data_IF_398616692547
#
_entry.id   IF_398616692547
#
_cell.length_a   1.000
_cell.length_b   1.000
_cell.length_c   1.000
_cell.angle_alpha   90.00
_cell.angle_beta   90.00
_cell.angle_gamma   90.00
#
_symmetry.space_group_name_H-M   'P 1'
#
loop_
_entity.id
_entity.type
_entity.pdbx_description
1 polymer ?
#
# COMPACT_ATOMS: atom_id res chain seq x y z
N UNK A 1 0.27 -16.26 -17.23
CA UNK A 1 -0.91 -15.65 -17.06
C UNK A 1 -0.67 -13.85 -17.16
N UNK A 2 -1.49 -13.50 -18.37
CA UNK A 2 -1.03 -11.78 -18.41
C UNK A 2 -2.16 -11.30 -16.87
N UNK A 3 -1.49 -11.19 -16.12
CA UNK A 3 -1.84 -10.61 -14.90
C UNK A 3 -1.79 -8.83 -15.28
N UNK A 4 -2.63 -8.22 -16.01
CA UNK A 4 -2.90 -6.93 -16.35
C UNK A 4 -3.00 -5.97 -14.69
N UNK A 5 -1.75 -4.89 -15.08
CA UNK A 5 -1.64 -3.85 -13.38
C UNK A 5 -3.01 -3.79 -12.96
N UNK A 6 -3.47 -3.76 -12.17
CA UNK A 6 -4.58 -2.58 -10.95
C UNK A 6 -3.84 -1.45 -10.97
N UNK A 7 -4.98 -0.30 -11.69
CA UNK A 7 -4.80 0.74 -11.38
C UNK A 7 -5.47 1.34 -10.83
N UNK A 8 -4.57 2.37 -9.80
CA UNK A 8 -4.60 3.35 -8.73
C UNK A 8 -5.69 4.43 -9.73
N UNK A 9 -6.44 5.06 -8.60
CA UNK A 9 -7.54 6.18 -9.31
C UNK A 9 -6.95 7.40 -7.80
N UNK A 10 -6.82 8.67 -8.52
CA UNK A 10 -6.99 10.06 -7.38
C UNK A 10 -8.23 9.54 -6.54
N UNK A 11 -8.12 10.45 -5.53
CA UNK A 11 -9.22 10.55 -4.66
C UNK A 11 -9.91 11.85 -5.97
N UNK A 12 -11.36 12.23 -5.83
CA UNK A 12 -11.61 12.92 -6.56
C UNK A 12 -11.26 14.78 -6.81
N UNK A 13 -11.66 15.18 -5.08
CA UNK A 13 -11.14 16.21 -4.29
C UNK A 13 -9.55 16.37 -4.46
N UNK A 14 -8.65 15.38 -4.67
CA UNK A 14 -7.34 15.70 -4.59
C UNK A 14 -7.02 16.86 -5.61
N UNK A 15 -6.03 17.82 -5.30
CA UNK A 15 -4.96 18.39 -6.03
C UNK A 15 -4.74 17.45 -7.04
N UNK A 16 -5.09 17.92 -8.69
CA UNK A 16 -4.79 17.42 -9.96
C UNK A 16 -3.02 16.83 -9.80
N UNK A 17 -2.57 15.35 -10.21
CA UNK A 17 -1.52 15.00 -10.29
C UNK A 17 -2.43 14.32 -11.63
N UNK A 18 -2.00 15.22 -12.95
CA UNK A 18 -2.94 14.51 -14.23
C UNK A 18 -1.82 13.76 -14.86
N UNK A 19 -0.98 13.72 -14.74
CA UNK A 19 0.13 12.73 -15.77
C UNK A 19 0.72 11.48 -14.85
N UNK A 20 0.48 11.79 -13.34
CA UNK A 20 0.75 10.30 -12.51
C UNK A 20 0.30 9.49 -12.57
N UNK A 21 0.77 7.84 -13.26
CA UNK A 21 -0.01 7.13 -12.97
C UNK A 21 0.20 6.17 -11.62
N UNK A 22 -0.29 5.32 -11.01
CA UNK A 22 0.17 4.48 -10.29
C UNK A 22 -0.44 3.53 -10.65
N UNK A 23 0.29 2.22 -10.81
CA UNK A 23 -0.41 0.66 -11.08
C UNK A 23 0.40 -0.35 -9.60
N UNK A 24 -0.46 -1.21 -10.13
CA UNK A 24 -0.16 -2.48 -8.86
C UNK A 24 0.24 -3.35 -9.56
N UNK A 25 0.80 -4.53 -9.21
CA UNK A 25 0.21 -6.15 -9.26
C UNK A 25 0.57 -7.12 -8.19
N UNK A 26 -0.25 -7.62 -8.18
CA UNK A 26 -0.09 -8.62 -6.65
C UNK A 26 -0.67 -10.05 -6.97
N UNK A 27 0.03 -11.09 -6.61
CA UNK A 27 -0.27 -12.47 -6.60
C UNK A 27 0.17 -12.81 -5.17
N UNK A 28 -0.61 -14.00 -4.92
CA UNK A 28 -0.26 -14.76 -4.04
C UNK A 28 -0.08 -15.90 -4.56
N UNK A 29 1.36 -16.91 -3.80
CA UNK A 29 1.62 -18.42 -3.83
C UNK A 29 1.62 -18.84 -2.89
N UNK A 30 1.04 -20.17 -2.42
CA UNK A 30 0.68 -20.78 -1.48
C UNK A 30 0.74 -19.57 -0.23
N UNK A 31 1.52 -19.14 0.68
CA UNK A 31 1.41 -18.23 2.02
C UNK A 31 2.30 -17.43 1.20
N UNK A 32 3.21 -17.39 -0.11
CA UNK A 32 3.32 -15.94 0.26
C UNK A 32 3.13 -15.18 -0.97
N UNK A 33 2.85 -13.64 -0.46
CA UNK A 33 2.19 -12.75 -1.04
C UNK A 33 3.51 -11.82 -2.25
N UNK A 34 2.99 -11.56 -3.32
CA UNK A 34 4.05 -10.48 -3.89
C UNK A 34 3.36 -9.40 -4.57
N UNK A 35 3.57 -8.19 -4.13
CA UNK A 35 3.13 -6.96 -4.25
C UNK A 35 4.14 -5.96 -5.07
N UNK A 36 4.20 -5.24 -6.08
CA UNK A 36 4.88 -4.31 -6.85
C UNK A 36 3.85 -2.84 -7.25
N UNK A 37 4.34 -2.32 -6.68
CA UNK A 37 3.97 -0.97 -7.19
C UNK A 37 5.11 -0.22 -7.80
N UNK A 38 3.73 0.67 -9.34
CA UNK A 38 5.03 1.46 -10.20
C UNK A 38 4.14 2.53 -10.54
N UNK A 39 4.62 3.84 -10.09
CA UNK A 39 4.62 4.99 -10.32
C UNK A 39 5.24 5.47 -11.50
N UNK A 40 4.57 5.83 -11.91
CA UNK A 40 5.46 6.70 -13.57
C UNK A 40 4.73 7.97 -13.65
N UNK A 41 5.11 9.22 -14.17
CA UNK A 41 4.93 10.76 -14.64
C UNK A 41 6.47 10.94 -14.05
N UNK A 42 5.67 12.91 -13.70
CA UNK A 42 6.51 13.86 -12.86
C UNK A 42 7.03 13.68 -11.73
N UNK A 43 7.92 12.63 -11.72
CA UNK A 43 8.34 12.20 -10.00
C UNK A 43 8.90 13.07 -9.63
N UNK A 44 9.62 14.32 -10.01
CA UNK A 44 10.61 15.57 -9.27
C UNK A 44 9.28 16.46 -9.31
N UNK A 45 7.97 16.36 -9.29
CA UNK A 45 6.92 17.16 -8.61
C UNK A 45 6.65 16.42 -6.98
N UNK A 46 6.63 15.06 -6.74
CA UNK A 46 6.78 14.04 -5.73
C UNK A 46 7.59 14.06 -4.59
N UNK A 47 7.82 13.96 -3.28
CA UNK A 47 8.18 13.75 -2.33
C UNK A 47 8.56 12.26 -1.99
N UNK A 48 9.50 12.05 -2.81
CA UNK A 48 9.78 10.48 -2.86
C UNK A 48 11.27 10.71 -1.91
N UNK A 49 11.09 10.24 -0.67
CA UNK A 49 12.68 10.31 -0.18
C UNK A 49 13.32 8.76 -0.37
N UNK A 50 14.57 9.28 -0.39
CA UNK A 50 15.56 8.30 -1.00
C UNK A 50 15.96 7.38 -0.15
N UNK A 51 15.98 6.07 -0.20
CA UNK A 51 16.48 4.91 0.76
C UNK A 51 17.07 5.26 1.70
N UNK A 52 16.60 4.67 2.96
CA UNK A 52 17.52 5.02 4.06
C UNK A 52 18.94 3.91 4.36
N UNK A 53 19.87 4.65 4.81
CA UNK A 53 20.71 3.33 5.07
C UNK A 53 20.41 2.68 6.27
N UNK A 54 19.28 2.74 7.43
CA UNK A 54 19.15 1.65 7.72
C UNK A 54 17.10 2.10 7.93
N UNK A 55 16.52 1.34 6.85
CA UNK A 55 15.12 0.95 7.10
C UNK A 55 14.82 0.66 8.67
N UNK A 56 13.75 1.06 8.69
CA UNK A 56 13.06 0.47 10.68
C UNK A 56 11.81 0.67 10.42
N UNK A 57 11.10 -0.04 11.42
CA UNK A 57 9.63 0.27 11.89
C UNK A 57 9.38 1.52 12.12
N UNK A 58 8.21 2.45 11.81
CA UNK A 58 7.96 3.60 11.93
C UNK A 58 6.62 4.01 12.12
N UNK A 59 5.78 4.80 12.86
CA UNK A 59 4.59 5.30 12.74
C UNK A 59 4.66 6.61 12.09
N UNK A 60 3.25 6.79 11.41
CA UNK A 60 3.24 8.08 10.97
C UNK A 60 3.60 8.10 9.56
N UNK A 61 3.73 6.85 8.82
CA UNK A 61 4.52 6.73 7.27
C UNK A 61 3.35 7.30 6.17
N UNK A 62 2.22 7.76 6.52
CA UNK A 62 0.83 8.01 5.62
C UNK A 62 0.69 9.66 5.52
N UNK A 63 1.90 10.51 6.37
CA UNK A 63 1.91 11.88 6.31
C UNK A 63 3.18 12.36 5.44
N UNK A 64 3.53 11.30 4.70
CA UNK A 64 4.75 10.99 3.73
C UNK A 64 3.95 10.35 2.55
N UNK A 65 4.44 10.52 1.21
CA UNK A 65 4.81 9.24 0.31
C UNK A 65 4.83 8.18 1.02
N UNK A 66 3.49 7.18 0.75
CA UNK A 66 3.31 5.76 1.46
C UNK A 66 2.75 4.84 0.48
N UNK A 67 3.22 4.07 0.42
CA UNK A 67 2.26 2.90 -0.68
C UNK A 67 1.60 1.98 0.17
N UNK A 68 0.56 1.60 0.22
CA UNK A 68 -0.30 0.96 1.46
C UNK A 68 -1.25 -0.47 0.67
N UNK A 69 -0.92 -1.48 1.69
CA UNK A 69 -1.92 -2.49 1.41
C UNK A 69 -2.51 -3.17 2.54
N UNK A 70 -3.91 -3.77 2.23
CA UNK A 70 -4.77 -4.02 3.10
C UNK A 70 -4.99 -5.51 3.04
N UNK A 71 -4.86 -6.14 3.99
CA UNK A 71 -5.20 -7.53 4.21
C UNK A 71 -6.74 -7.93 4.82
N UNK A 72 -7.56 -8.28 4.35
CA UNK A 72 -8.71 -8.44 5.14
C UNK A 72 -9.03 -9.86 4.80
N UNK A 73 -9.05 -10.76 5.60
CA UNK A 73 -9.60 -12.49 5.21
C UNK A 73 -11.16 -12.47 5.21
N UNK A 74 -12.01 -13.28 4.60
CA UNK A 74 -13.32 -12.94 4.20
C UNK A 74 -13.85 -14.03 5.62
N UNK A 75 -15.16 -13.32 5.71
CA UNK A 75 -16.23 -13.23 6.52
C UNK A 75 -15.61 -12.93 7.92
N UNK A 76 -14.10 -11.88 7.66
CA UNK A 76 -14.30 -11.17 8.91
C UNK A 76 -13.85 -10.00 8.96
N UNK A 77 -14.38 -9.43 10.43
CA UNK A 77 -14.15 -7.65 10.56
C UNK A 77 -12.91 -7.41 10.47
N UNK A 78 -11.43 -8.26 10.95
CA UNK A 78 -10.39 -7.89 11.52
C UNK A 78 -9.71 -7.60 9.74
N UNK A 79 -8.54 -6.94 10.28
CA UNK A 79 -7.33 -7.03 8.43
C UNK A 79 -5.84 -6.12 9.18
N UNK A 80 -5.63 -6.06 8.16
CA UNK A 80 -4.10 -5.86 8.48
C UNK A 80 -3.89 -4.64 7.50
N UNK A 81 -3.12 -3.45 7.89
CA UNK A 81 -2.43 -2.46 7.12
C UNK A 81 -1.12 -2.34 6.82
N UNK A 82 -0.38 -2.51 5.79
CA UNK A 82 0.98 -2.38 5.63
C UNK A 82 1.53 -0.62 4.77
N UNK A 83 2.15 -0.31 5.46
CA UNK A 83 2.18 0.81 5.32
C UNK A 83 4.00 1.27 4.80
N UNK A 84 4.48 1.07 3.99
CA UNK A 84 5.41 1.09 2.76
C UNK A 84 6.03 2.22 2.47
N UNK A 85 7.68 3.33 2.78
CA UNK A 85 7.65 4.27 2.55
C UNK A 85 9.23 3.80 1.55
N UNK A 86 9.35 4.87 0.44
CA UNK A 86 10.27 4.92 -0.67
C UNK A 86 11.25 4.76 0.24
N UNK A 87 11.74 5.32 1.59
CA UNK A 87 12.65 5.53 2.21
C UNK A 87 13.45 3.65 3.32
N UNK A 88 12.40 2.72 2.31
CA UNK A 88 12.74 1.66 3.23
C UNK A 88 11.95 1.28 4.47
N UNK A 89 11.80 2.82 5.44
CA UNK A 89 10.42 2.48 6.29
C UNK A 89 9.04 2.25 6.15
N UNK A 90 8.86 0.86 6.96
CA UNK A 90 7.78 -0.10 7.24
C UNK A 90 6.90 0.08 8.18
N UNK A 91 5.71 -0.18 8.53
CA UNK A 91 4.51 -0.88 9.29
C UNK A 91 3.87 -1.53 8.94
N UNK A 92 3.09 -2.22 10.37
CA UNK A 92 1.89 -3.35 10.08
C UNK A 92 1.07 -3.37 10.74
N UNK A 93 0.22 -2.65 10.96
CA UNK A 93 -0.96 -3.04 11.74
C UNK A 93 -2.06 -3.59 11.50
N UNK A 94 -2.33 -4.18 12.66
CA UNK A 94 -3.44 -5.08 12.48
C UNK A 94 -4.70 -4.27 13.46
N UNK A 95 -5.96 -4.31 13.14
CA UNK A 95 -7.30 -3.89 13.33
C UNK A 95 -8.20 -4.85 13.64
N UNK A 96 -9.07 -4.75 14.78
CA UNK A 96 -10.27 -5.72 14.80
C UNK A 96 -11.13 -5.48 14.03
N UNK A 97 -11.55 -4.30 14.28
CA UNK A 97 -12.57 -3.56 13.05
C UNK A 97 -12.21 -2.41 12.65
N UNK A 98 -13.15 -2.20 11.34
CA UNK A 98 -13.18 -1.00 10.89
C UNK A 98 -12.66 0.17 11.93
N UNK A 99 -11.29 0.48 11.66
CA UNK A 99 -10.88 1.54 12.67
C UNK A 99 -11.02 1.35 14.13
N UNK A 100 -10.67 0.36 14.57
CA UNK A 100 -11.12 0.02 16.29
C UNK A 100 -10.11 -1.50 16.29
N UNK A 101 -9.46 -0.95 17.75
CA UNK A 101 -8.57 -2.14 17.76
C UNK A 101 -6.89 -1.96 17.33
N UNK A 102 -6.89 -1.07 16.57
CA UNK A 102 -5.21 -0.60 16.22
C UNK A 102 -4.11 -1.01 17.06
N UNK A 103 -3.18 -1.88 16.72
CA UNK A 103 -1.88 -2.37 17.14
C UNK A 103 -1.02 -2.96 16.01
N UNK A 104 0.22 -2.89 16.54
CA UNK A 104 1.22 -2.71 15.62
C UNK A 104 1.59 -4.17 15.49
N UNK A 105 1.71 -4.96 14.16
CA UNK A 105 1.85 -6.50 14.19
C UNK A 105 2.87 -7.17 14.48
N UNK A 106 3.08 -7.47 15.82
CA UNK A 106 4.47 -8.22 16.56
C UNK A 106 5.29 -9.01 15.68
N UNK A 107 4.65 -9.97 15.20
CA UNK A 107 4.66 -10.87 14.45
C UNK A 107 5.90 -11.12 12.89
N UNK A 108 6.18 -9.51 12.71
CA UNK A 108 7.02 -8.82 11.71
C UNK A 108 8.58 -8.30 12.91
N UNK A 109 9.41 -8.40 12.59
CA UNK A 109 10.53 -7.94 13.18
C UNK A 109 10.95 -7.24 12.12
N UNK A 110 11.10 -7.59 10.87
CA UNK A 110 11.29 -6.86 9.30
C UNK A 110 10.20 -6.98 8.27
N UNK A 111 10.82 -6.06 7.30
CA UNK A 111 9.93 -6.33 6.26
C UNK A 111 10.71 -5.78 5.09
N UNK A 112 11.77 -6.44 4.57
CA UNK A 112 12.51 -5.77 3.12
C UNK A 112 11.60 -5.83 2.15
N UNK A 113 11.78 -5.11 1.63
CA UNK A 113 11.43 -4.31 -0.05
C UNK A 113 12.29 -3.95 -0.61
N UNK A 114 12.39 -3.96 -2.14
CA UNK A 114 13.34 -3.66 -3.09
C UNK A 114 12.32 -2.19 -3.31
N UNK A 115 13.55 -1.21 -3.54
CA UNK A 115 13.25 -0.14 -4.53
C UNK A 115 14.05 0.45 -5.49
N UNK A 116 13.22 1.00 -6.66
CA UNK A 116 14.24 1.39 -7.14
C UNK A 116 13.39 2.30 -8.25
N UNK A 117 14.14 3.84 -8.40
CA UNK A 117 13.76 4.70 -8.94
C UNK A 117 14.93 5.04 -10.62
N UNK A 118 13.70 5.59 -11.35
CA UNK A 118 14.85 6.17 -12.52
C UNK A 118 14.13 7.64 -12.98
N UNK A 119 14.59 8.21 -14.26
CA UNK A 119 14.08 9.34 -14.27
C UNK A 119 12.70 9.62 -13.72
N UNK A 120 11.92 8.91 -14.60
CA UNK A 120 10.07 9.09 -14.85
C UNK A 120 9.28 7.85 -14.09
N UNK A 121 9.84 7.35 -13.39
CA UNK A 121 9.74 5.54 -13.05
C UNK A 121 10.21 4.90 -11.81
N UNK A 122 9.23 5.47 -10.41
CA UNK A 122 9.62 4.90 -9.42
C UNK A 122 8.82 2.83 -8.89
N UNK A 123 9.97 2.37 -8.59
CA UNK A 123 9.03 0.92 -8.07
C UNK A 123 9.19 0.30 -6.77
N UNK A 124 8.50 -0.06 -6.23
CA UNK A 124 8.47 -0.75 -5.01
C UNK A 124 7.91 -2.06 -5.00
N UNK A 125 8.88 -3.10 -4.86
CA UNK A 125 8.66 -5.15 -4.70
C UNK A 125 9.09 -5.31 -3.26
N UNK A 126 7.58 -5.78 -3.18
CA UNK A 126 7.20 -6.61 -1.73
C UNK A 126 7.16 -8.12 -2.37
N UNK A 127 7.70 -9.19 -0.91
CA UNK A 127 7.92 -10.59 -1.37
C UNK A 127 7.60 -10.65 0.74
N UNK A 128 6.33 -11.22 0.80
CA UNK A 128 6.24 -11.45 2.39
C UNK A 128 5.35 -12.73 2.47
N UNK A 129 6.33 -13.98 3.07
CA UNK A 129 5.14 -14.64 3.79
C UNK A 129 4.69 -14.56 4.76
N UNK A 130 3.12 -14.91 4.75
CA UNK A 130 1.78 -14.77 5.60
C UNK A 130 1.93 -15.96 6.50
N UNK A 131 2.50 -16.39 6.38
CA UNK A 131 2.47 -18.14 8.00
C UNK A 131 2.57 -17.47 9.19
N UNK A 132 2.80 -16.23 9.22
CA UNK A 132 2.54 -15.47 10.88
C UNK A 132 1.12 -15.27 11.06
N UNK A 133 0.75 -14.66 10.19
CA UNK A 133 -0.80 -14.21 10.35
C UNK A 133 -1.78 -14.34 9.66
N UNK A 134 -1.53 -15.56 8.33
CA UNK A 134 -3.04 -15.52 7.73
C UNK A 134 -2.55 -17.16 7.47
N UNK A 135 -3.18 -18.05 7.69
CA UNK A 135 -3.63 -19.26 7.46
C UNK A 135 -3.22 -19.14 5.47
N UNK A 136 -2.43 -20.35 4.94
CA UNK A 136 -2.35 -20.71 3.70
C UNK A 136 -3.84 -20.79 2.60
N UNK A 137 -5.02 -21.72 3.14
CA UNK A 137 -6.11 -22.03 3.23
C UNK A 137 -7.14 -20.88 3.23
N UNK A 138 -6.54 -19.71 3.75
CA UNK A 138 -7.67 -18.18 3.52
C UNK A 138 -8.05 -17.68 2.88
N UNK A 139 -9.04 -17.54 2.48
CA UNK A 139 -9.33 -16.29 0.89
C UNK A 139 -9.06 -14.83 1.80
N UNK A 140 -8.44 -13.77 0.86
CA UNK A 140 -8.06 -12.43 1.24
C UNK A 140 -8.71 -12.10 0.45
N UNK A 141 -9.39 -10.79 0.88
CA UNK A 141 -10.20 -9.19 0.53
C UNK A 141 -8.32 -8.98 0.35
N UNK A 142 -8.57 -7.85 -0.88
CA UNK A 142 -6.91 -6.79 -0.62
C UNK A 142 -7.66 -5.67 -0.97
N UNK A 143 -7.07 -4.88 -0.56
CA UNK A 143 -7.10 -2.98 -1.04
C UNK A 143 -5.97 -2.48 -1.04
N UNK A 144 -5.76 -2.16 -1.74
CA UNK A 144 -4.27 -0.90 -2.39
C UNK A 144 -4.59 0.47 -2.51
N UNK A 145 -3.34 1.06 -1.89
CA UNK A 145 -3.79 2.66 -1.97
C UNK A 145 -2.43 3.34 -1.66
N UNK A 146 -2.61 4.80 -2.04
CA UNK A 146 -1.03 5.25 -2.04
C UNK A 146 -1.74 6.77 -1.33
N UNK A 147 -0.58 7.20 -0.62
CA UNK A 147 -0.81 8.09 -0.28
C UNK A 147 0.67 9.07 -0.98
N UNK A 148 0.57 10.34 -1.80
CA UNK A 148 1.55 10.76 -2.53
C UNK A 148 1.70 12.13 -1.92
N UNK A 149 2.40 12.63 -1.51
CA UNK A 149 3.25 14.13 -0.78
C UNK A 149 3.60 14.76 -2.39
N UNK A 150 3.31 16.11 -2.87
CA UNK A 150 3.66 16.40 -3.61
C UNK A 150 4.60 17.87 -3.30
N UNK A 151 6.08 18.08 -3.63
CA UNK A 151 6.74 19.12 -3.40
C UNK A 151 6.08 20.36 -2.80
N UNK A 152 5.17 20.34 -3.08
CA UNK A 152 4.17 21.79 -2.53
C UNK A 152 3.61 21.39 -1.72
N UNK A 153 4.20 20.26 -0.66
CA UNK A 153 3.37 19.49 0.34
C UNK A 153 2.24 19.39 0.61
N UNK A 154 1.15 19.70 -0.66
CA UNK A 154 -0.20 18.74 -1.04
C UNK A 154 -0.05 16.82 -1.27
N UNK A 155 -0.90 16.08 -0.04
CA UNK A 155 -1.28 15.03 -0.19
C UNK A 155 -2.11 14.77 -0.82
N UNK A 156 -2.07 13.78 -1.78
CA UNK A 156 -3.20 13.31 -2.34
C UNK A 156 -3.53 11.71 -2.49
N UNK A 157 -4.55 11.19 -2.52
CA UNK A 157 -5.18 9.35 -1.84
C UNK A 157 -5.49 9.01 -2.99
N UNK A 158 -4.94 7.85 -3.09
CA UNK A 158 -5.12 6.82 -4.56
C UNK A 158 -5.41 5.42 -4.26
N UNK A 159 -6.71 4.98 -4.52
CA UNK A 159 -6.88 3.70 -4.54
C UNK A 159 -7.30 2.92 -5.34
N UNK A 160 -8.08 1.81 -5.84
CA UNK A 160 -8.11 0.83 -6.47
C UNK A 160 -10.00 1.90 -6.98
N UNK A 161 -10.41 1.36 -6.02
CA UNK A 161 -11.52 2.58 -5.99
C UNK A 161 -11.88 3.02 -4.35
N UNK A 162 -12.72 4.24 -4.60
CA UNK A 162 -13.07 5.16 -3.91
C UNK A 162 -14.80 5.34 -3.33
N UNK A 163 -15.57 5.13 -2.47
CA UNK A 163 -17.04 4.40 -2.10
C UNK A 163 -17.25 5.69 -1.38
N UNK A 164 -16.64 6.18 -0.38
CA UNK A 164 -16.78 7.27 0.36
C UNK A 164 -17.00 9.00 0.03
N UNK A 165 -17.57 9.78 0.57
CA UNK A 165 -17.46 10.89 0.64
C UNK A 165 -16.19 11.87 0.66
N UNK A 166 -15.09 11.07 1.52
CA UNK A 166 -14.15 10.85 2.25
C UNK A 166 -12.94 10.29 1.34
N UNK A 167 -11.75 10.35 1.29
CA UNK A 167 -10.94 9.34 0.89
C UNK A 167 -10.39 8.53 2.43
N UNK A 168 -10.99 7.31 1.62
CA UNK A 168 -10.47 6.27 3.03
C UNK A 168 -10.51 4.54 3.07
N UNK A 169 -9.69 4.36 3.04
CA UNK A 169 -8.59 3.09 2.83
C UNK A 169 -9.14 2.32 3.23
N UNK A 170 -9.54 2.38 4.40
CA UNK A 170 -9.91 1.53 5.95
C UNK A 170 -11.16 0.69 5.47
N UNK A 171 -12.38 1.13 4.31
CA UNK A 171 -13.51 0.47 3.85
C UNK A 171 -13.27 -0.55 3.23
N UNK A 172 -13.76 -2.12 3.84
CA UNK A 172 -14.16 -3.13 3.35
C UNK A 172 -14.54 -3.52 2.01
N UNK A 173 -15.32 -2.17 1.54
CA UNK A 173 -16.27 -2.30 0.24
C UNK A 173 -15.01 -1.82 -0.59
N UNK A 174 -13.78 -1.17 -0.53
CA UNK A 174 -12.95 -0.72 -1.08
C UNK A 174 -11.17 -1.99 -1.75
N UNK A 175 -11.43 -3.33 -0.90
CA UNK A 175 -10.86 -4.23 -0.80
C UNK A 175 -11.27 -5.05 -1.92
N UNK A 176 -11.07 -4.82 -3.48
CA UNK A 176 -11.73 -5.71 -4.78
C UNK A 176 -10.81 -6.54 -5.22
N UNK A 177 -10.04 -6.73 -4.72
CA UNK A 177 -9.31 -7.82 -4.91
C UNK A 177 -9.08 -9.10 -4.32
N UNK A 178 -9.43 -10.15 -4.84
CA UNK A 178 -9.28 -11.61 -4.47
C UNK A 178 -8.64 -12.72 -4.59
N UNK A 179 -7.75 -12.73 -3.80
CA UNK A 179 -6.35 -14.07 -3.40
C UNK A 179 -6.77 -15.11 -2.59
#
# INVERSE_FOLDING_TARGET
MNNRPFLLKPFPASAALPDLKISTNITRRFNTLIVQYNLTGPLEELVIPTLSDRPARKNNLWEETCLELFLGPDNSDHYWEFNLSPAGHWNIYHFRSYRKGIREEPAFTSLPFIVSRQEDTFQLSLEIGMDKIIPADQSLAVGVSAVIKSIYGELTCWALIHTGTEADFHRRDTFIIEL
#
